data_IF_795869758082
#
_entry.id   IF_795869758082
#
_cell.length_a   1.000
_cell.length_b   1.000
_cell.length_c   1.000
_cell.angle_alpha   90.00
_cell.angle_beta   90.00
_cell.angle_gamma   90.00
#
_symmetry.space_group_name_H-M   'P 1'
#
loop_
_entity.id
_entity.type
_entity.pdbx_description
1 polymer ?
#
# COMPACT_ATOMS: atom_id res chain seq x y z
N UNK A 1 15.93 -10.63 11.04
CA UNK A 1 14.62 -10.28 12.48
C UNK A 1 14.52 -11.50 13.21
N UNK A 2 14.05 -11.63 14.33
CA UNK A 2 13.70 -13.03 14.95
C UNK A 2 12.45 -12.92 14.11
N UNK A 3 11.99 -14.16 14.12
CA UNK A 3 10.59 -14.77 13.06
C UNK A 3 9.81 -14.37 14.47
N UNK A 4 9.84 -15.41 15.11
CA UNK A 4 8.73 -15.17 16.39
C UNK A 4 8.32 -13.49 16.97
N UNK A 5 9.80 -12.74 17.27
CA UNK A 5 8.60 -11.38 17.47
C UNK A 5 8.02 -10.88 16.40
N UNK A 6 8.36 -10.98 15.48
CA UNK A 6 7.64 -10.54 13.82
C UNK A 6 6.23 -10.64 13.74
N UNK A 7 5.65 -12.19 14.01
CA UNK A 7 4.15 -12.70 14.17
C UNK A 7 4.02 -12.26 15.97
N UNK A 8 4.54 -11.78 17.07
CA UNK A 8 3.82 -11.75 18.45
C UNK A 8 3.66 -9.82 17.83
N UNK A 9 4.04 -9.03 17.13
CA UNK A 9 4.11 -8.12 16.77
C UNK A 9 2.92 -7.85 15.32
N UNK A 10 2.52 -8.74 14.47
CA UNK A 10 1.92 -8.70 13.83
C UNK A 10 0.35 -8.68 14.00
N UNK A 11 0.17 -9.58 15.51
CA UNK A 11 -1.06 -10.25 16.33
C UNK A 11 -1.21 -8.89 16.99
N UNK A 12 -0.57 -8.40 18.00
CA UNK A 12 -0.77 -7.58 18.46
C UNK A 12 -1.40 -5.89 17.71
N UNK A 13 -0.89 -6.00 16.58
CA UNK A 13 -1.14 -4.90 15.58
C UNK A 13 -2.33 -4.82 15.23
N UNK A 14 -2.61 -6.02 14.67
CA UNK A 14 -4.01 -6.72 14.53
C UNK A 14 -5.16 -6.45 15.16
N UNK A 15 -5.10 -6.61 16.44
CA UNK A 15 -5.99 -6.87 17.50
C UNK A 15 -6.05 -5.34 18.28
N UNK A 16 -5.16 -4.50 18.10
CA UNK A 16 -4.70 -2.83 18.61
C UNK A 16 -6.39 -2.16 18.30
N UNK A 17 -6.91 -1.65 19.27
CA UNK A 17 -8.46 -1.62 18.71
C UNK A 17 -8.19 0.08 18.14
N UNK A 18 -6.73 1.06 18.32
CA UNK A 18 -6.62 2.66 17.94
C UNK A 18 -5.97 2.20 16.46
N UNK A 19 -6.06 3.27 15.94
CA UNK A 19 -5.55 3.62 14.61
C UNK A 19 -3.50 3.79 14.98
N UNK A 20 -3.08 2.97 13.88
CA UNK A 20 -1.45 2.85 14.23
C UNK A 20 -0.91 3.48 12.94
N UNK A 21 0.24 3.97 12.63
CA UNK A 21 0.65 4.76 11.35
C UNK A 21 1.88 3.20 11.15
N UNK A 22 1.74 2.51 10.66
CA UNK A 22 3.07 1.74 10.07
C UNK A 22 3.94 1.99 8.90
N UNK A 23 5.23 2.02 9.02
CA UNK A 23 6.31 2.44 8.23
C UNK A 23 7.25 1.25 7.94
N UNK A 24 7.38 0.28 6.74
CA UNK A 24 7.79 -0.86 7.13
C UNK A 24 8.12 -0.83 5.50
N UNK A 25 9.36 -1.54 4.75
CA UNK A 25 9.79 -2.24 3.93
C UNK A 25 9.46 -3.28 2.99
N UNK A 26 9.04 -4.13 4.59
CA UNK A 26 8.42 -5.61 4.53
C UNK A 26 6.92 -5.83 3.89
N UNK A 27 6.71 -6.34 2.56
CA UNK A 27 5.41 -5.95 1.79
C UNK A 27 4.55 -6.88 2.38
N UNK A 28 5.43 -8.25 2.75
CA UNK A 28 4.40 -8.98 3.48
C UNK A 28 3.68 -8.73 5.08
N UNK A 29 4.22 -8.21 5.79
CA UNK A 29 4.05 -7.25 6.98
C UNK A 29 2.64 -6.73 6.67
N UNK A 30 3.64 -5.18 6.01
CA UNK A 30 2.01 -4.44 5.72
C UNK A 30 1.17 -4.95 4.73
N UNK A 31 1.10 -5.96 4.03
CA UNK A 31 -0.22 -6.85 4.05
C UNK A 31 -0.47 -7.77 4.39
N UNK A 32 -0.51 -8.24 5.66
CA UNK A 32 -1.01 -8.38 6.50
C UNK A 32 -1.42 -7.62 7.65
N UNK A 33 -1.07 -6.24 8.28
CA UNK A 33 -1.45 -5.72 9.14
C UNK A 33 -1.89 -4.53 8.68
N UNK A 34 -1.39 -3.66 7.51
CA UNK A 34 -2.24 -2.70 6.98
C UNK A 34 -3.62 -2.52 6.44
N UNK A 35 -4.53 -1.90 6.90
CA UNK A 35 -6.02 -2.03 6.39
C UNK A 35 -6.43 -0.66 5.21
N UNK A 36 -5.35 0.08 5.14
CA UNK A 36 -5.11 1.62 4.26
C UNK A 36 -3.75 1.71 4.02
N UNK A 37 -3.26 1.52 2.89
CA UNK A 37 -1.90 2.31 2.05
C UNK A 37 -1.84 3.82 1.85
N UNK A 38 -1.24 4.93 2.74
CA UNK A 38 -0.55 5.75 2.40
C UNK A 38 0.27 5.51 1.42
N UNK A 39 -0.21 6.26 0.11
CA UNK A 39 0.95 6.51 -1.14
C UNK A 39 1.89 7.82 -0.90
N UNK A 40 2.90 8.02 -0.98
CA UNK A 40 3.87 9.17 -0.71
C UNK A 40 4.18 9.60 -2.02
N UNK A 41 3.75 10.68 -3.11
CA UNK A 41 4.15 10.98 -4.57
C UNK A 41 4.29 12.64 -4.24
N UNK A 42 5.46 13.12 -4.74
CA UNK A 42 6.02 14.71 -4.75
C UNK A 42 5.41 15.41 -3.54
N UNK A 43 5.25 14.82 -2.19
CA UNK A 43 4.92 15.68 -1.22
C UNK A 43 3.32 15.82 -1.49
N UNK A 44 2.50 15.09 -1.73
CA UNK A 44 0.94 14.80 -2.01
C UNK A 44 1.35 13.24 -1.35
N UNK A 45 -0.20 13.06 0.01
CA UNK A 45 -0.57 12.03 0.46
C UNK A 45 -1.64 11.48 -0.04
N UNK A 46 -1.91 10.10 -0.30
CA UNK A 46 -2.97 9.78 -1.35
C UNK A 46 -3.37 8.32 -0.53
N UNK A 47 -4.15 8.17 -0.02
CA UNK A 47 -4.66 6.94 0.80
C UNK A 47 -5.58 6.02 0.22
N UNK A 48 -5.26 4.75 -0.11
CA UNK A 48 -5.69 3.63 -0.32
C UNK A 48 -6.36 1.95 0.40
N UNK A 49 -8.11 2.46 0.73
CA UNK A 49 -8.29 1.24 1.03
C UNK A 49 -7.99 -0.02 0.53
N UNK A 50 -7.39 -1.17 1.63
CA UNK A 50 -6.86 -2.63 1.36
C UNK A 50 -5.77 -2.41 1.84
N UNK A 51 -4.69 -3.86 1.70
CA UNK A 51 -3.71 -3.83 2.10
C UNK A 51 -2.98 -3.51 0.87
N UNK A 52 -1.32 -4.04 1.30
CA UNK A 52 -0.36 -3.79 0.08
C UNK A 52 -0.41 -4.34 -1.36
N UNK A 53 -0.79 -5.27 -1.13
CA UNK A 53 -1.07 -6.00 -2.87
C UNK A 53 -2.41 -5.39 -3.70
N UNK A 54 -3.29 -5.19 -2.82
CA UNK A 54 -4.57 -4.38 -3.68
C UNK A 54 -3.87 -2.81 -4.09
N UNK A 55 -3.31 -1.73 -3.26
CA UNK A 55 -2.92 -0.42 -3.43
C UNK A 55 -1.97 -0.69 -4.35
N UNK A 56 -1.05 -2.17 -4.39
CA UNK A 56 0.02 -2.63 -5.75
C UNK A 56 -0.88 -2.50 -7.26
N UNK A 57 -1.62 -3.25 -7.44
CA UNK A 57 -2.54 -3.62 -8.43
C UNK A 57 -3.37 -2.37 -8.91
N UNK A 58 -4.04 -1.73 -7.92
CA UNK A 58 -4.35 -0.74 -8.20
C UNK A 58 -3.72 0.17 -8.93
N UNK A 59 -2.79 0.40 -8.27
CA UNK A 59 -1.34 1.69 -8.84
C UNK A 59 -0.88 1.22 -10.12
N UNK A 60 -0.47 0.26 -10.70
CA UNK A 60 -0.26 -0.45 -11.43
C UNK A 60 -1.57 -0.55 -12.95
N UNK A 61 -2.80 -0.65 -12.62
CA UNK A 61 -3.73 -0.81 -13.27
C UNK A 61 -3.98 0.94 -13.72
N UNK A 62 -4.23 2.10 -12.89
CA UNK A 62 -3.80 3.01 -13.19
C UNK A 62 -2.75 3.59 -13.90
N UNK A 63 -1.43 3.36 -14.01
CA UNK A 63 -0.49 3.52 -14.24
C UNK A 63 -0.41 3.59 -15.90
N UNK A 64 -1.13 2.24 -15.92
CA UNK A 64 -1.51 1.71 -17.58
C UNK A 64 -2.42 2.49 -18.19
N UNK A 65 -3.63 2.65 -17.72
CA UNK A 65 -4.84 3.41 -18.27
C UNK A 65 -4.04 5.12 -18.47
N UNK A 66 -3.44 5.58 -17.77
CA UNK A 66 -2.81 6.98 -17.76
C UNK A 66 -1.74 7.48 -19.10
N UNK A 67 -1.24 5.72 -19.21
CA UNK A 67 0.02 5.59 -20.49
C UNK A 67 -1.19 5.70 -22.02
N UNK A 68 -1.88 4.83 -21.51
CA UNK A 68 -3.03 4.45 -22.84
C UNK A 68 -3.54 5.45 -23.58
N UNK A 69 -4.32 6.33 -22.18
CA UNK A 69 -4.88 7.69 -22.51
C UNK A 69 -3.98 8.77 -23.27
N UNK A 70 -2.57 8.99 -22.64
CA UNK A 70 -1.61 9.57 -23.55
C UNK A 70 -1.41 9.49 -24.51
N UNK A 71 -1.42 8.21 -24.98
CA UNK A 71 -0.87 7.84 -26.29
C UNK A 71 -1.84 8.09 -27.15
N UNK A 72 -3.37 7.76 -26.80
CA UNK A 72 -3.94 8.35 -27.78
C UNK A 72 -4.28 9.74 -28.39
N UNK A 73 -3.94 10.63 -26.89
CA UNK A 73 -3.84 11.99 -27.16
C UNK A 73 -3.04 12.42 -28.64
N UNK A 74 -1.80 11.61 -28.45
CA UNK A 74 -0.93 11.92 -29.15
C UNK A 74 -0.75 11.65 -30.45
N UNK A 75 -1.71 10.75 -31.19
CA UNK A 75 -1.82 9.95 -32.94
C UNK A 75 -3.20 11.17 -32.82
N UNK A 76 -4.21 11.49 -32.23
CA UNK A 76 -4.75 12.56 -33.08
C UNK A 76 -4.09 14.00 -32.93
#
# INVERSE_FOLDING_TARGET
MDLQAIQWLEEFLINFENTVIVVSHDRHFLNKVCTHIADLDFGKIQVYVGNYDFWYESSQLALKLSQEANKKRRTN
#
